data_IF_948441057578
#
_entry.id   IF_948441057578
#
_cell.length_a   1.000
_cell.length_b   1.000
_cell.length_c   1.000
_cell.angle_alpha   90.00
_cell.angle_beta   90.00
_cell.angle_gamma   90.00
#
_symmetry.space_group_name_H-M   'P 1'
#
loop_
_entity.id
_entity.type
_entity.pdbx_description
1 polymer ?
#
# COMPACT_ATOMS: atom_id res chain seq x y z
N UNK A 1 37.12 20.54 1.76
CA UNK A 1 35.81 19.45 2.12
C UNK A 1 35.27 19.47 2.99
N UNK A 2 35.72 19.49 4.92
CA UNK A 2 34.80 19.63 5.70
C UNK A 2 34.06 21.14 5.90
N UNK A 3 34.96 22.24 4.96
CA UNK A 3 34.29 23.84 4.89
C UNK A 3 32.90 23.52 4.23
N UNK A 4 32.82 22.85 3.05
CA UNK A 4 31.58 22.84 2.36
C UNK A 4 30.96 21.69 2.63
N UNK A 5 31.01 21.24 3.37
CA UNK A 5 29.98 20.15 4.03
C UNK A 5 29.98 20.41 5.59
N UNK A 6 30.21 21.74 5.89
CA UNK A 6 29.80 22.29 7.35
C UNK A 6 29.62 21.83 8.22
N UNK A 7 31.23 20.65 8.24
CA UNK A 7 31.26 19.81 9.18
C UNK A 7 32.07 20.32 10.05
N UNK A 8 32.13 20.12 11.65
CA UNK A 8 33.38 20.05 12.36
C UNK A 8 34.92 19.69 11.80
N UNK A 9 36.14 20.50 12.51
CA UNK A 9 36.98 19.95 11.98
C UNK A 9 37.74 19.07 12.21
N UNK A 10 37.14 18.50 13.37
CA UNK A 10 37.84 16.94 13.91
C UNK A 10 36.06 15.77 14.13
N UNK A 11 35.74 15.67 12.87
CA UNK A 11 35.08 14.61 13.16
C UNK A 11 35.44 13.18 12.92
N UNK A 12 34.82 12.25 13.27
CA UNK A 12 35.41 10.74 13.51
C UNK A 12 34.58 10.47 12.39
N UNK A 13 34.90 9.33 11.14
CA UNK A 13 34.34 8.55 10.12
C UNK A 13 34.07 7.42 11.36
N UNK A 14 32.93 6.35 11.20
CA UNK A 14 32.17 5.65 11.56
C UNK A 14 31.73 4.67 10.81
N UNK A 15 32.85 3.35 10.47
CA UNK A 15 33.00 2.81 9.85
C UNK A 15 31.62 1.64 9.87
N UNK A 16 31.34 1.49 11.37
CA UNK A 16 30.54 0.64 11.56
C UNK A 16 28.75 1.47 12.32
N UNK A 17 28.02 1.40 11.23
CA UNK A 17 26.58 1.86 11.37
C UNK A 17 25.56 1.16 12.15
N UNK A 18 25.74 -0.09 12.56
CA UNK A 18 24.83 -0.29 13.09
C UNK A 18 24.45 -0.41 14.80
N UNK A 19 25.73 0.30 15.16
CA UNK A 19 25.73 0.86 16.95
C UNK A 19 24.84 1.98 16.41
N UNK A 20 25.20 3.03 15.42
CA UNK A 20 24.39 4.16 15.25
C UNK A 20 23.31 4.22 14.87
N UNK A 21 22.79 3.08 14.05
CA UNK A 21 21.24 2.31 14.17
C UNK A 21 20.86 2.22 14.82
N UNK A 22 21.49 1.57 15.93
CA UNK A 22 20.68 0.48 16.82
C UNK A 22 20.13 2.05 17.81
N UNK A 23 21.49 3.12 18.17
CA UNK A 23 20.88 3.70 19.58
C UNK A 23 19.64 4.89 18.76
N UNK A 24 19.68 5.03 17.77
CA UNK A 24 18.57 5.97 16.26
C UNK A 24 17.74 5.04 17.15
N UNK A 25 17.40 3.78 16.77
CA UNK A 25 16.02 3.22 17.25
C UNK A 25 15.77 2.50 18.30
N UNK A 26 16.48 2.87 19.46
CA UNK A 26 16.08 3.25 20.86
C UNK A 26 15.44 4.25 21.25
N UNK A 27 16.54 5.69 20.78
CA UNK A 27 15.60 6.73 20.88
C UNK A 27 14.22 6.69 20.57
N UNK A 28 14.12 6.33 19.16
CA UNK A 28 12.77 6.91 18.65
C UNK A 28 11.62 5.78 19.15
N UNK A 29 11.57 4.84 19.65
CA UNK A 29 11.33 3.55 20.57
C UNK A 29 10.79 4.79 21.81
N UNK A 30 11.79 4.88 22.63
CA UNK A 30 12.03 6.33 23.55
C UNK A 30 10.96 7.24 23.61
N UNK A 31 10.56 8.08 22.48
CA UNK A 31 9.80 9.13 22.56
C UNK A 31 8.20 8.26 22.41
N UNK A 32 7.58 7.08 22.46
CA UNK A 32 6.81 6.49 23.10
C UNK A 32 6.41 7.34 24.16
N UNK A 33 4.98 7.39 24.45
CA UNK A 33 4.61 8.84 25.49
C UNK A 33 4.93 9.67 25.79
N UNK A 34 6.18 10.36 25.07
CA UNK A 34 6.27 11.95 24.78
C UNK A 34 5.20 12.38 24.17
N UNK A 35 4.96 12.16 22.76
CA UNK A 35 4.50 12.79 21.43
C UNK A 35 2.68 11.77 21.29
N UNK A 36 1.95 12.22 21.28
CA UNK A 36 0.44 11.39 21.50
C UNK A 36 0.70 10.93 19.97
N UNK A 37 1.49 11.99 18.53
CA UNK A 37 0.52 11.35 17.40
C UNK A 37 1.64 10.19 17.04
N UNK A 38 3.08 10.63 17.62
CA UNK A 38 4.11 9.53 17.29
C UNK A 38 3.54 8.31 17.96
N UNK A 39 3.36 8.57 19.32
CA UNK A 39 2.78 7.29 20.03
C UNK A 39 2.30 6.42 19.68
N UNK A 40 1.09 7.27 18.93
CA UNK A 40 0.23 6.03 18.12
C UNK A 40 0.46 5.56 17.17
N UNK A 41 0.96 6.31 16.27
CA UNK A 41 1.79 5.67 14.79
C UNK A 41 3.07 3.93 15.53
N UNK A 42 3.77 4.34 16.61
CA UNK A 42 4.17 3.48 16.64
C UNK A 42 3.06 1.85 17.12
N UNK A 43 2.42 2.37 17.84
CA UNK A 43 1.45 1.54 18.53
C UNK A 43 0.47 0.77 16.88
N UNK A 44 0.24 1.43 16.00
CA UNK A 44 -0.51 1.28 14.62
C UNK A 44 0.86 0.33 14.00
N UNK A 45 2.07 0.29 14.10
CA UNK A 45 2.96 -0.37 13.51
C UNK A 45 3.16 -1.60 14.09
N UNK A 46 2.89 -1.60 15.72
CA UNK A 46 2.69 -3.11 16.74
C UNK A 46 1.90 -3.45 16.19
N UNK A 47 0.44 -2.96 16.21
CA UNK A 47 -0.91 -3.96 16.21
C UNK A 47 -0.39 -4.32 14.82
N UNK A 48 -0.38 -3.94 12.91
CA UNK A 48 -0.48 -4.33 12.24
C UNK A 48 0.66 -5.41 12.33
N UNK A 49 1.52 -5.87 12.91
CA UNK A 49 2.60 -6.52 13.00
C UNK A 49 2.27 -7.95 13.85
N UNK A 50 1.14 -7.65 14.67
CA UNK A 50 0.33 -8.46 15.41
C UNK A 50 -0.59 -9.42 14.65
N UNK A 51 -1.53 -8.51 14.18
CA UNK A 51 -2.37 -9.24 12.75
C UNK A 51 -1.70 -9.48 12.02
N UNK A 52 -0.52 -9.74 11.61
CA UNK A 52 0.21 -10.15 10.28
C UNK A 52 0.73 -11.93 11.12
N UNK A 53 0.57 -12.56 12.17
CA UNK A 53 1.45 -13.17 13.05
C UNK A 53 2.99 -12.84 12.66
N UNK A 54 3.21 -11.93 12.60
CA UNK A 54 4.93 -11.65 12.80
C UNK A 54 5.08 -10.95 13.97
N UNK A 55 6.58 -11.16 14.65
CA UNK A 55 7.72 -10.81 15.72
C UNK A 55 6.66 -9.70 16.29
N UNK A 56 6.42 -9.59 17.10
CA UNK A 56 6.02 -8.10 17.65
C UNK A 56 7.32 -7.28 18.40
N UNK A 57 8.69 -7.81 18.04
CA UNK A 57 9.48 -6.92 18.15
C UNK A 57 9.58 -6.12 17.12
N UNK A 58 9.05 -4.86 17.72
CA UNK A 58 9.52 -3.72 17.17
C UNK A 58 10.59 -2.68 16.96
N UNK A 59 11.60 -3.04 17.80
CA UNK A 59 13.08 -2.64 18.13
C UNK A 59 13.86 -3.57 16.60
N UNK A 60 13.56 -4.63 16.57
CA UNK A 60 14.39 -5.50 15.33
C UNK A 60 13.83 -4.97 13.90
N UNK A 61 12.47 -4.84 13.86
CA UNK A 61 11.17 -4.59 12.46
C UNK A 61 12.46 -3.44 12.06
N UNK A 62 12.51 -2.25 13.04
CA UNK A 62 12.83 -0.62 13.07
C UNK A 62 14.63 -0.85 12.28
N UNK A 63 15.27 -1.64 13.23
CA UNK A 63 16.83 -1.94 12.64
C UNK A 63 16.04 -2.11 11.23
N UNK A 64 15.61 -3.37 10.94
CA UNK A 64 15.68 -3.77 9.28
C UNK A 64 15.41 -2.62 8.35
N UNK A 65 14.76 -1.93 8.38
CA UNK A 65 14.22 -0.43 8.00
C UNK A 65 15.28 0.56 7.82
N UNK A 66 15.70 0.69 8.97
CA UNK A 66 16.45 1.79 9.12
C UNK A 66 17.71 1.89 8.36
N UNK A 67 18.03 0.06 8.57
CA UNK A 67 19.44 0.26 6.74
C UNK A 67 19.14 0.49 5.55
N UNK A 68 17.98 0.89 5.09
CA UNK A 68 17.69 1.40 3.83
C UNK A 68 18.35 2.80 3.66
N UNK A 69 18.62 3.63 5.28
CA UNK A 69 19.17 4.94 5.84
C UNK A 69 20.67 4.95 4.35
N UNK A 70 21.33 3.67 4.45
CA UNK A 70 22.47 3.54 5.19
C UNK A 70 22.96 2.91 2.85
N UNK A 71 21.70 2.96 2.66
CA UNK A 71 22.12 2.36 1.03
C UNK A 71 22.38 3.38 0.03
N UNK A 72 23.38 3.72 -0.74
CA UNK A 72 23.22 4.73 -1.53
C UNK A 72 22.21 5.03 -2.58
N UNK A 73 21.41 4.15 -3.35
CA UNK A 73 21.01 3.57 -3.89
C UNK A 73 19.61 4.70 -3.46
N UNK A 74 19.53 4.65 -2.07
CA UNK A 74 18.28 5.50 -1.72
C UNK A 74 18.30 6.66 -1.39
N UNK A 75 19.82 7.30 -1.34
CA UNK A 75 20.26 8.73 -1.12
C UNK A 75 19.25 9.98 -1.76
N UNK A 76 18.62 9.91 -2.52
CA UNK A 76 17.50 10.71 -3.17
C UNK A 76 16.54 10.90 -3.01
N UNK A 77 15.74 9.55 -2.31
CA UNK A 77 14.90 9.26 -2.15
C UNK A 77 14.60 9.74 -0.46
N UNK A 78 15.48 9.33 0.11
CA UNK A 78 15.53 9.72 1.60
C UNK A 78 15.69 10.97 2.01
N UNK A 79 16.42 11.91 1.25
CA UNK A 79 16.09 13.32 1.19
C UNK A 79 15.09 13.91 0.94
N UNK A 80 14.38 13.62 0.00
CA UNK A 80 12.84 13.82 -0.16
C UNK A 80 12.04 13.41 1.34
N UNK A 81 11.81 12.19 1.44
CA UNK A 81 11.44 11.27 2.56
C UNK A 81 11.97 12.89 3.55
N UNK A 82 12.82 12.71 4.41
CA UNK A 82 13.01 13.50 5.45
C UNK A 82 12.25 15.01 5.67
N UNK A 83 12.08 16.12 4.25
CA UNK A 83 11.09 17.02 4.33
C UNK A 83 9.52 17.00 4.69
N UNK A 84 9.52 15.87 4.93
CA UNK A 84 8.19 15.20 4.82
C UNK A 84 7.90 15.11 6.73
N UNK A 85 6.47 15.83 7.10
CA UNK A 85 6.63 15.78 8.49
C UNK A 85 5.23 14.52 8.61
N UNK A 86 5.88 14.13 9.87
CA UNK A 86 4.73 13.32 10.61
C UNK A 86 3.09 13.30 10.60
N UNK A 87 2.38 14.51 10.79
CA UNK A 87 1.21 14.94 10.39
C UNK A 87 0.81 14.93 8.91
N UNK A 88 1.59 14.98 7.91
CA UNK A 88 1.78 14.44 6.46
C UNK A 88 1.42 13.31 5.97
N UNK A 89 1.80 12.38 6.40
CA UNK A 89 1.78 10.93 6.80
C UNK A 89 0.73 10.67 7.58
N UNK A 90 0.28 11.20 8.45
CA UNK A 90 -0.92 11.12 8.41
C UNK A 90 -1.96 11.30 7.90
N UNK A 91 -2.04 12.06 7.47
CA UNK A 91 -3.41 12.80 6.66
C UNK A 91 -3.25 12.17 5.46
N UNK A 92 -2.42 11.81 4.60
CA UNK A 92 -1.84 10.65 3.27
C UNK A 92 -2.46 9.59 3.55
N UNK A 93 -2.13 8.26 4.85
CA UNK A 93 -3.03 7.64 5.79
C UNK A 93 -4.12 7.76 5.48
N UNK A 94 -4.88 8.46 6.09
CA UNK A 94 -6.21 8.99 6.38
C UNK A 94 -7.21 9.26 5.05
N UNK A 95 -6.41 9.99 4.10
CA UNK A 95 -6.87 10.14 2.91
C UNK A 95 -7.29 9.09 1.76
N UNK A 96 -5.98 8.30 2.12
CA UNK A 96 -5.58 6.72 0.88
C UNK A 96 -6.96 5.64 1.86
N UNK A 97 -7.15 5.46 2.69
CA UNK A 97 -8.25 5.17 3.98
C UNK A 97 -9.44 5.04 3.09
N UNK A 98 -9.77 6.36 3.22
CA UNK A 98 -11.10 7.47 2.52
C UNK A 98 -10.96 6.79 1.43
N UNK A 99 -10.36 7.03 0.21
CA UNK A 99 -10.40 6.63 -1.05
C UNK A 99 -10.67 5.08 -1.55
N UNK A 100 -9.95 4.69 -0.68
CA UNK A 100 -10.07 2.84 -0.57
C UNK A 100 -11.88 2.26 -0.76
N UNK A 101 -12.42 2.98 0.95
CA UNK A 101 -13.38 2.45 1.11
C UNK A 101 -14.50 2.91 -0.10
N UNK A 102 -14.15 4.49 -0.66
CA UNK A 102 -14.64 5.25 -1.83
C UNK A 102 -15.29 4.18 -2.87
N UNK A 103 -13.88 3.61 -3.14
CA UNK A 103 -13.65 2.81 -4.23
C UNK A 103 -14.10 1.44 -3.64
N UNK A 104 -14.34 0.85 -3.08
CA UNK A 104 -14.82 -0.42 -2.33
C UNK A 104 -16.47 -0.26 -2.83
N UNK A 105 -17.49 0.85 -1.89
CA UNK A 105 -18.71 1.19 -2.39
C UNK A 105 -18.93 1.39 -3.94
N UNK A 106 -17.81 2.01 -4.63
CA UNK A 106 -18.54 2.06 -6.09
C UNK A 106 -18.01 1.11 -6.82
N UNK A 107 -17.77 -0.08 -6.15
CA UNK A 107 -17.21 -1.14 -7.17
C UNK A 107 -18.61 -2.12 -7.03
N UNK A 108 -18.98 -2.32 -5.58
CA UNK A 108 -19.71 -3.15 -5.19
C UNK A 108 -21.32 -2.58 -6.11
N UNK A 109 -21.52 -1.04 -6.34
CA UNK A 109 -22.49 -0.61 -6.79
C UNK A 109 -22.28 -1.34 -8.01
N UNK A 110 -21.07 -0.99 -8.77
CA UNK A 110 -21.27 -1.61 -10.48
C UNK A 110 -21.23 -2.54 -10.69
N UNK A 111 -21.11 -3.66 -9.55
CA UNK A 111 -21.00 -5.45 -9.83
C UNK A 111 -22.59 -5.77 -9.03
N UNK A 112 -23.31 -4.68 -8.56
CA UNK A 112 -24.90 -5.01 -8.39
C UNK A 112 -25.46 -4.29 -9.36
N UNK A 113 -25.33 -3.12 -10.27
CA UNK A 113 -25.98 -2.93 -11.53
C UNK A 113 -25.45 -4.08 -12.75
N UNK A 114 -24.50 -4.43 -12.71
CA UNK A 114 -24.48 -5.88 -13.45
C UNK A 114 -25.26 -7.09 -13.80
N UNK A 115 -25.57 -7.36 -12.38
CA UNK A 115 -26.24 -8.40 -11.46
C UNK A 115 -27.81 -7.92 -12.30
N UNK A 116 -28.41 -6.71 -12.03
CA UNK A 116 -29.61 -6.06 -12.24
C UNK A 116 -29.57 -6.03 -13.75
N UNK A 117 -28.44 -5.69 -14.73
CA UNK A 117 -28.55 -5.88 -16.06
C UNK A 117 -29.13 -7.36 -16.51
N UNK A 118 -28.39 -8.04 -16.01
CA UNK A 118 -28.55 -9.49 -16.51
C UNK A 118 -30.15 -9.73 -16.20
N UNK A 119 -30.77 -9.79 -15.10
CA UNK A 119 -31.97 -9.93 -14.38
C UNK A 119 -33.23 -9.14 -14.95
N UNK A 120 -32.62 -8.10 -15.45
CA UNK A 120 -33.71 -6.76 -16.06
C UNK A 120 -33.96 -7.70 -17.36
N UNK A 121 -32.82 -8.25 -18.19
CA UNK A 121 -32.61 -8.24 -19.30
C UNK A 121 -33.73 -9.89 -19.58
N UNK A 122 -34.11 -10.77 -18.86
CA UNK A 122 -34.90 -11.52 -18.65
C UNK A 122 -34.40 -12.63 -18.67
N UNK A 123 -32.81 -12.64 -18.71
CA UNK A 123 -31.54 -14.20 -18.52
C UNK A 123 -31.60 -14.99 -16.79
N UNK A 124 -31.36 -15.91 -16.71
CA UNK A 124 -31.08 -16.60 -15.40
C UNK A 124 -29.46 -16.47 -15.33
N UNK A 125 -29.01 -16.59 -14.17
CA UNK A 125 -27.49 -16.70 -13.60
C UNK A 125 -27.08 -18.06 -14.72
N UNK A 126 -27.89 -19.14 -14.76
CA UNK A 126 -27.65 -20.38 -15.52
C UNK A 126 -27.43 -20.36 -16.51
N UNK A 127 -28.02 -19.42 -17.46
CA UNK A 127 -27.49 -18.95 -18.79
C UNK A 127 -26.23 -19.18 -19.13
N UNK A 128 -25.54 -18.59 -18.19
CA UNK A 128 -24.29 -18.68 -18.51
C UNK A 128 -23.41 -19.10 -18.27
N UNK A 129 -22.40 -19.96 -18.90
CA UNK A 129 -21.26 -21.15 -18.66
C UNK A 129 -20.63 -21.08 -17.36
N UNK A 130 -21.52 -21.82 -16.51
CA UNK A 130 -20.91 -22.78 -15.54
C UNK A 130 -21.04 -21.04 -13.98
N UNK A 131 -21.68 -20.26 -14.40
CA UNK A 131 -22.63 -19.30 -14.06
C UNK A 131 -20.99 -18.12 -13.54
N UNK A 132 -20.40 -18.37 -14.40
CA UNK A 132 -18.75 -17.86 -13.96
C UNK A 132 -18.70 -16.11 -14.05
N UNK A 133 -19.64 -15.17 -15.00
CA UNK A 133 -19.62 -14.37 -15.24
C UNK A 133 -20.79 -13.59 -13.57
N UNK A 134 -21.65 -14.12 -13.70
CA UNK A 134 -22.61 -13.79 -12.50
C UNK A 134 -21.70 -14.29 -10.58
N UNK A 135 -21.06 -15.47 -10.81
CA UNK A 135 -20.55 -15.73 -9.89
C UNK A 135 -18.99 -14.30 -9.98
N UNK A 136 -18.27 -13.96 -10.49
CA UNK A 136 -17.52 -12.89 -10.83
C UNK A 136 -17.98 -11.72 -9.88
N UNK A 137 -19.29 -10.93 -10.41
CA UNK A 137 -19.28 -9.92 -9.36
C UNK A 137 -20.58 -10.30 -8.33
N UNK A 138 -20.64 -11.12 -7.70
CA UNK A 138 -21.47 -12.03 -6.59
C UNK A 138 -19.97 -12.00 -5.37
N UNK A 139 -18.74 -12.43 -6.29
CA UNK A 139 -17.50 -12.51 -5.48
C UNK A 139 -17.00 -11.01 -4.73
N UNK A 140 -17.41 -10.24 -5.46
CA UNK A 140 -16.98 -9.17 -5.53
C UNK A 140 -17.94 -7.72 -4.72
N UNK A 141 -19.39 -7.99 -4.59
CA UNK A 141 -19.82 -7.83 -4.00
C UNK A 141 -20.20 -8.80 -2.45
N UNK A 142 -19.33 -9.39 -2.23
CA UNK A 142 -18.61 -10.07 -1.06
C UNK A 142 -17.56 -9.65 -1.09
N UNK A 143 -16.98 -8.73 -0.96
CA UNK A 143 -15.98 -8.11 -0.67
C UNK A 143 -14.93 -8.72 -1.27
N UNK A 144 -14.91 -9.14 -1.98
CA UNK A 144 -13.21 -9.97 -2.78
C UNK A 144 -12.70 -9.27 -3.91
N UNK A 145 -11.12 -8.33 -3.26
CA UNK A 145 -10.93 -7.38 -4.57
C UNK A 145 -9.42 -8.06 -4.85
N UNK A 146 -9.30 -9.56 -4.47
CA UNK A 146 -8.08 -10.00 -5.20
C UNK A 146 -7.99 -9.96 -6.86
N UNK A 147 -6.96 -9.46 -7.60
CA UNK A 147 -7.24 -8.94 -9.16
C UNK A 147 -6.66 -10.68 -10.08
N UNK A 148 -5.65 -11.38 -8.65
CA UNK A 148 -5.50 -12.77 -9.00
C UNK A 148 -6.10 -13.42 -9.12
N UNK A 149 -7.95 -13.79 -8.22
CA UNK A 149 -8.43 -14.69 -8.25
C UNK A 149 -10.23 -13.69 -9.15
N UNK A 150 -9.50 -12.73 -9.06
CA UNK A 150 -11.03 -11.99 -10.02
C UNK A 150 -10.47 -12.19 -11.62
N UNK A 151 -9.60 -11.81 -12.09
CA UNK A 151 -9.21 -11.86 -13.76
C UNK A 151 -7.89 -12.26 -13.90
N UNK A 152 -7.35 -13.69 -13.12
CA UNK A 152 -6.56 -14.56 -13.86
C UNK A 152 -7.96 -16.21 -14.84
N UNK A 153 -8.34 -14.91 -15.80
CA UNK A 153 -9.04 -16.37 -16.61
C UNK A 153 -9.86 -15.64 -17.72
N UNK A 154 -10.63 -16.50 -18.73
CA UNK A 154 -11.19 -15.99 -20.07
C UNK A 154 -12.05 -14.77 -19.57
N UNK A 155 -12.95 -14.58 -18.88
CA UNK A 155 -13.93 -14.15 -18.59
C UNK A 155 -13.93 -12.41 -19.55
N UNK A 156 -12.89 -11.78 -19.38
CA UNK A 156 -12.82 -10.46 -20.03
C UNK A 156 -12.65 -10.96 -21.91
N UNK A 157 -11.93 -11.79 -22.40
CA UNK A 157 -11.88 -12.21 -23.79
C UNK A 157 -13.42 -12.53 -24.24
N UNK A 158 -14.04 -13.40 -23.45
CA UNK A 158 -15.09 -13.82 -23.46
C UNK A 158 -15.99 -12.88 -23.77
N UNK A 159 -16.22 -11.47 -22.69
CA UNK A 159 -17.58 -10.47 -23.20
C UNK A 159 -17.11 -9.56 -24.38
N UNK A 160 -15.34 -9.66 -24.90
CA UNK A 160 -15.24 -9.05 -25.90
C UNK A 160 -15.69 -9.76 -27.49
N UNK A 161 -15.85 -11.13 -27.12
CA UNK A 161 -15.89 -12.43 -28.15
C UNK A 161 -17.29 -12.28 -28.24
N UNK A 162 -18.55 -11.87 -27.47
CA UNK A 162 -19.64 -11.63 -27.09
C UNK A 162 -20.29 -13.17 -26.71
N UNK A 163 -19.48 -13.82 -26.18
CA UNK A 163 -19.92 -15.22 -26.03
C UNK A 163 -19.46 -15.35 -24.42
N UNK A 164 -20.72 -14.89 -23.53
CA UNK A 164 -20.96 -14.88 -22.54
C UNK A 164 -22.05 -15.81 -21.90
N UNK A 165 -23.09 -16.15 -23.04
CA UNK A 165 -24.04 -16.89 -23.00
C UNK A 165 -24.12 -18.51 -23.32
N UNK A 166 -24.69 -19.48 -22.77
CA UNK A 166 -24.52 -20.70 -23.34
C UNK A 166 -25.06 -20.94 -24.34
N UNK A 167 -24.99 -21.66 -25.35
CA UNK A 167 -25.10 -22.36 -26.77
C UNK A 167 -27.03 -22.70 -27.06
N UNK A 168 -27.50 -23.10 -25.96
CA UNK A 168 -28.63 -23.60 -25.65
C UNK A 168 -29.64 -22.47 -25.52
N UNK A 169 -29.29 -21.02 -25.17
CA UNK A 169 -30.32 -20.04 -25.07
C UNK A 169 -30.00 -18.91 -26.62
N UNK A 170 -31.23 -19.85 -27.22
CA UNK A 170 -30.70 -19.45 -28.84
C UNK A 170 -31.71 -17.66 -28.97
N UNK A 171 -32.63 -16.93 -28.09
CA UNK A 171 -32.90 -16.02 -28.00
C UNK A 171 -32.74 -14.79 -27.41
N UNK A 172 -31.81 -14.56 -27.02
CA UNK A 172 -31.19 -13.88 -26.01
C UNK A 172 -32.06 -12.11 -26.54
N UNK A 173 -32.86 -11.94 -25.83
CA UNK A 173 -33.17 -10.53 -26.17
C UNK A 173 -32.48 -8.94 -26.16
N UNK A 174 -31.59 -9.07 -26.03
CA UNK A 174 -30.64 -7.99 -25.62
C UNK A 174 -29.27 -8.62 -25.77
N UNK A 175 -28.01 -8.28 -26.47
CA UNK A 175 -26.78 -8.38 -26.55
C UNK A 175 -25.89 -7.55 -25.30
N UNK A 176 -26.08 -8.14 -24.24
CA UNK A 176 -25.73 -7.57 -22.72
C UNK A 176 -23.70 -7.20 -23.04
N UNK A 177 -23.24 -7.92 -24.46
CA UNK A 177 -22.09 -8.47 -23.39
C UNK A 177 -21.15 -6.96 -23.78
N UNK A 178 -21.34 -5.86 -25.04
CA UNK A 178 -20.64 -4.52 -24.68
C UNK A 178 -20.86 -3.73 -23.71
N UNK A 179 -21.96 -3.81 -23.03
CA UNK A 179 -22.68 -2.89 -21.54
C UNK A 179 -22.16 -3.45 -20.66
N UNK A 180 -21.57 -5.20 -20.36
CA UNK A 180 -21.38 -5.74 -19.52
C UNK A 180 -19.48 -6.11 -19.26
N UNK A 181 -19.04 -5.79 -21.01
CA UNK A 181 -17.60 -5.48 -20.84
C UNK A 181 -17.24 -4.37 -20.51
N UNK A 182 -17.64 -2.97 -20.32
CA UNK A 182 -17.44 -1.46 -19.69
C UNK A 182 -17.82 -1.67 -17.83
N UNK A 183 -18.48 -2.06 -18.14
CA UNK A 183 -19.14 -2.62 -16.75
C UNK A 183 -17.41 -3.42 -15.83
N UNK A 184 -17.35 -4.31 -16.44
CA UNK A 184 -16.31 -4.90 -16.09
C UNK A 184 -14.68 -4.62 -16.18
N UNK A 185 -14.34 -3.63 -17.26
CA UNK A 185 -13.62 -3.07 -17.47
C UNK A 185 -13.10 -1.84 -16.45
N UNK A 186 -14.08 -1.05 -16.33
CA UNK A 186 -14.11 0.09 -15.02
C UNK A 186 -14.10 -0.42 -13.87
N UNK A 187 -15.13 -1.74 -13.22
CA UNK A 187 -14.61 -2.11 -12.09
C UNK A 187 -13.07 -2.66 -11.85
N UNK A 188 -12.60 -3.13 -13.42
CA UNK A 188 -10.85 -4.17 -12.98
C UNK A 188 -10.03 -3.26 -12.48
N UNK A 189 -10.25 -1.89 -13.21
CA UNK A 189 -9.15 -0.46 -13.24
C UNK A 189 -9.29 -0.01 -11.52
N UNK A 190 -10.89 0.04 -10.47
CA UNK A 190 -10.86 0.57 -9.89
C UNK A 190 -10.50 -0.67 -8.38
N UNK A 191 -10.50 -2.37 -9.03
CA UNK A 191 -10.01 -2.66 -8.37
C UNK A 191 -8.45 -3.08 -7.75
N UNK A 192 -7.62 -2.67 -9.27
CA UNK A 192 -6.15 -2.50 -9.28
C UNK A 192 -5.78 -0.97 -8.77
N UNK A 193 -7.14 -0.04 -8.58
CA UNK A 193 -6.15 1.36 -8.45
C UNK A 193 -6.55 1.08 -6.61
N UNK A 194 -7.75 0.44 -6.25
CA UNK A 194 -7.84 0.03 -4.56
C UNK A 194 -6.55 -0.95 -4.03
N UNK A 195 -5.62 -1.67 -4.09
CA UNK A 195 -5.14 -2.52 -4.76
C UNK A 195 -3.74 -1.39 -4.34
N UNK A 196 -3.45 -0.58 -4.96
CA UNK A 196 -2.26 0.39 -5.17
C UNK A 196 -2.43 1.01 -3.87
N UNK A 197 -3.46 1.64 -3.50
CA UNK A 197 -3.63 2.55 -2.75
C UNK A 197 -3.20 1.60 -1.07
N UNK A 198 -3.81 0.80 -1.10
CA UNK A 198 -3.74 -0.23 0.05
C UNK A 198 -2.42 -0.59 0.36
N UNK A 199 -1.46 -1.28 -0.79
CA UNK A 199 0.10 -0.95 -0.43
C UNK A 199 0.66 0.02 -0.43
N UNK A 200 0.17 0.97 -0.79
CA UNK A 200 0.66 2.60 -0.27
C UNK A 200 0.40 2.64 1.44
N UNK A 201 -0.79 2.17 1.48
CA UNK A 201 -1.36 3.16 2.50
C UNK A 201 -0.98 1.98 3.71
N UNK A 202 0.14 0.04 3.53
CA UNK A 202 0.71 -0.74 4.24
C UNK A 202 1.75 -0.21 4.65
N UNK A 203 2.72 0.58 3.60
CA UNK A 203 3.40 1.32 3.41
C UNK A 203 4.07 2.68 4.41
N UNK A 204 2.93 3.29 4.54
CA UNK A 204 2.79 5.28 4.75
C UNK A 204 3.85 5.15 6.37
N UNK A 205 3.24 4.11 7.38
CA UNK A 205 3.88 3.95 8.73
C UNK A 205 5.16 3.92 8.60
N UNK A 206 5.56 2.68 7.74
CA UNK A 206 6.83 2.01 7.84
C UNK A 206 8.06 3.65 7.42
N UNK A 207 7.42 4.21 6.39
CA UNK A 207 8.15 5.29 6.27
C UNK A 207 8.37 6.59 6.79
N UNK A 208 7.49 6.91 7.77
CA UNK A 208 7.25 8.05 8.83
C UNK A 208 8.23 7.21 9.74
N UNK A 209 8.57 6.19 10.41
CA UNK A 209 9.37 5.60 11.30
C UNK A 209 10.64 5.46 10.37
N UNK A 210 10.87 5.26 9.48
CA UNK A 210 12.41 5.45 8.43
C UNK A 210 12.67 6.78 8.47
N UNK A 211 11.71 7.31 8.45
CA UNK A 211 12.35 9.61 8.75
C UNK A 211 12.34 9.89 10.18
N UNK A 212 11.20 9.21 10.90
CA UNK A 212 11.93 9.86 12.56
C UNK A 212 13.33 8.79 12.35
N UNK A 213 13.66 7.90 12.23
CA UNK A 213 15.21 7.32 12.35
C UNK A 213 16.03 8.22 11.53
N UNK A 214 15.95 8.45 10.49
CA UNK A 214 16.73 9.52 10.26
C UNK A 214 16.80 10.57 10.40
N UNK A 215 16.27 11.52 10.95
CA UNK A 215 16.05 12.46 11.78
C UNK A 215 16.97 12.21 12.98
N UNK A 216 16.57 11.21 14.31
CA UNK A 216 17.81 10.97 15.28
C UNK A 216 18.60 10.33 14.59
N UNK A 217 19.21 9.78 13.72
CA UNK A 217 20.54 9.27 13.52
C UNK A 217 21.64 10.77 13.43
N UNK A 218 21.27 11.69 12.50
CA UNK A 218 21.60 12.58 12.33
C UNK A 218 22.06 13.72 13.61
N UNK A 219 20.87 14.10 14.83
CA UNK A 219 20.95 14.21 15.96
C UNK A 219 22.49 13.88 16.30
N UNK A 220 22.29 12.02 16.42
CA UNK A 220 23.12 11.29 17.45
C UNK A 220 25.05 11.73 16.27
N UNK A 221 24.78 11.91 15.23
CA UNK A 221 25.93 12.11 14.61
C UNK A 221 26.38 13.42 14.48
N UNK A 222 25.76 14.32 14.80
CA UNK A 222 25.80 15.97 15.70
C UNK A 222 26.13 15.98 17.00
N UNK A 223 25.76 15.27 17.36
CA UNK A 223 26.01 15.09 19.19
C UNK A 223 27.32 14.41 19.46
N UNK A 224 28.11 13.80 18.58
CA UNK A 224 29.16 12.85 18.68
C UNK A 224 30.46 13.49 17.57
N UNK A 225 30.15 14.31 16.74
CA UNK A 225 31.06 15.05 15.48
C UNK A 225 31.31 13.47 15.11
N UNK A 226 30.47 12.82 14.58
CA UNK A 226 30.84 11.44 13.82
C UNK A 226 30.10 11.98 12.22
N UNK A 227 30.49 11.06 11.35
CA UNK A 227 29.79 10.71 10.14
C UNK A 227 29.61 9.14 9.60
N UNK A 228 28.88 8.82 8.89
CA UNK A 228 28.79 7.91 8.54
C UNK A 228 29.51 7.87 7.00
N UNK A 229 30.08 6.36 6.63
CA UNK A 229 30.89 6.75 5.39
C UNK A 229 30.16 6.58 4.05
N UNK A 230 28.90 6.57 4.18
CA UNK A 230 27.48 6.95 3.16
C UNK A 230 27.70 7.85 2.36
N UNK A 231 28.02 9.50 3.77
CA UNK A 231 27.84 10.84 3.33
C UNK A 231 28.83 10.77 2.87
N UNK A 232 29.96 10.60 2.61
CA UNK A 232 31.14 10.85 1.77
C UNK A 232 30.74 10.75 0.35
N UNK A 233 29.80 9.92 -0.18
CA UNK A 233 29.52 9.71 -1.38
C UNK A 233 28.60 10.68 -2.04
#
# INVERSE_FOLDING_TARGET
FAKDLKIPQNFEVVLDVDLLLQEAVERVIGKAGEDPEFTKVLLDFALEKIEDDRSWDIGFDLLKIGKLIFDENNAAHLKSLNAIELGDFLKLQNHLKKQTKDIEKKVEELATACLELITNAGLDFKDFPRETLPNHFKKIIAGNYSPTQLYNNKLENNLIEGKILKATVKNAPIDLAPQLLVYYQTIKQLIYKRGLFANINRNIVPFALLNAIQKELKIIQEEKDQLSISEFN
#
